data_IF_882540465811
#
_entry.id   IF_882540465811
#
_cell.length_a   1.000
_cell.length_b   1.000
_cell.length_c   1.000
_cell.angle_alpha   90.00
_cell.angle_beta   90.00
_cell.angle_gamma   90.00
#
_symmetry.space_group_name_H-M   'P 1'
#
loop_
_entity.id
_entity.type
_entity.pdbx_description
1 polymer ?
#
# COMPACT_ATOMS: atom_id res chain seq x y z
N UNK A 1 -10.20 -1.42 -11.84
CA UNK A 1 -8.78 -2.03 -11.73
C UNK A 1 -7.54 -1.08 -12.18
N UNK A 2 -7.67 -0.29 -13.27
CA UNK A 2 -6.71 0.07 -13.92
C UNK A 2 -5.97 1.55 -12.78
N UNK A 3 -6.75 1.87 -12.26
CA UNK A 3 -5.99 2.77 -11.53
C UNK A 3 -4.89 2.56 -9.87
N UNK A 4 -5.68 0.53 -9.43
CA UNK A 4 -5.18 0.06 -8.47
C UNK A 4 -3.58 -0.63 -8.90
N UNK A 5 -3.80 -1.02 -10.20
CA UNK A 5 -2.70 -1.51 -10.45
C UNK A 5 -1.96 -0.47 -11.01
N UNK A 6 -1.61 0.44 -11.42
CA UNK A 6 -0.94 1.84 -11.96
C UNK A 6 -0.23 2.23 -10.12
N UNK A 7 -1.39 2.39 -9.48
CA UNK A 7 -0.41 2.82 -7.71
C UNK A 7 0.36 1.68 -7.55
N UNK A 8 0.31 0.29 -7.89
CA UNK A 8 0.88 -0.64 -7.31
C UNK A 8 2.17 -0.57 -8.34
N UNK A 9 2.16 -0.42 -9.41
CA UNK A 9 3.24 -0.38 -10.69
C UNK A 9 4.12 0.88 -9.89
N UNK A 10 3.71 2.39 -9.94
CA UNK A 10 4.42 3.43 -9.28
C UNK A 10 5.34 3.08 -8.12
N UNK A 11 4.51 2.27 -6.79
CA UNK A 11 5.02 2.04 -5.68
C UNK A 11 6.30 0.93 -5.42
N UNK A 12 6.07 -0.20 -6.69
CA UNK A 12 7.25 -0.92 -6.81
C UNK A 12 8.34 -0.45 -7.78
N UNK A 13 7.90 0.78 -8.32
CA UNK A 13 9.38 1.13 -9.01
C UNK A 13 9.99 2.31 -8.14
N UNK A 14 9.31 2.73 -7.30
CA UNK A 14 9.65 3.77 -6.05
C UNK A 14 10.69 2.72 -5.24
N UNK A 15 10.01 1.67 -4.83
CA UNK A 15 10.94 0.48 -3.88
C UNK A 15 12.16 0.52 -4.29
N UNK A 16 12.01 -0.26 -5.96
CA UNK A 16 13.35 -0.85 -6.04
C UNK A 16 14.22 0.50 -6.52
N UNK A 17 14.10 1.71 -6.90
CA UNK A 17 14.91 2.46 -6.88
C UNK A 17 15.47 3.37 -5.92
N UNK A 18 14.60 3.05 -4.68
CA UNK A 18 15.07 3.59 -3.47
C UNK A 18 16.06 2.16 -2.22
N UNK A 19 15.53 0.99 -2.92
CA UNK A 19 16.22 -0.46 -1.77
C UNK A 19 17.64 -0.32 -2.43
N UNK A 20 18.11 0.30 -3.84
CA UNK A 20 19.40 -0.59 -4.49
C UNK A 20 19.94 1.38 -5.46
N UNK A 21 19.95 1.91 -4.44
CA UNK A 21 20.90 3.00 -4.91
C UNK A 21 21.96 3.05 -5.76
N UNK A 22 22.14 3.37 -7.37
CA UNK A 22 23.03 3.76 -7.45
C UNK A 22 24.74 4.52 -6.81
N UNK A 23 25.52 3.06 -6.63
CA UNK A 23 26.78 3.67 -5.88
C UNK A 23 26.84 3.35 -3.96
N UNK A 24 25.64 2.57 -3.77
CA UNK A 24 25.83 2.65 -2.48
C UNK A 24 26.50 1.46 -1.94
N UNK A 25 27.22 1.91 -0.80
CA UNK A 25 28.21 0.96 -0.08
C UNK A 25 27.38 -0.50 0.10
N UNK A 26 27.95 -1.41 0.54
CA UNK A 26 27.44 -2.53 1.24
C UNK A 26 26.83 -2.45 2.44
N UNK A 27 27.36 -1.45 3.11
CA UNK A 27 26.72 -0.69 4.33
C UNK A 27 25.42 -0.49 4.77
N UNK A 28 25.26 0.60 3.97
CA UNK A 28 24.31 1.16 3.50
C UNK A 28 23.03 0.29 2.59
N UNK A 29 23.28 -1.01 1.50
CA UNK A 29 22.27 -1.37 1.24
C UNK A 29 21.82 -2.37 2.61
N UNK A 30 22.62 -2.70 3.59
CA UNK A 30 22.41 -3.40 4.80
C UNK A 30 21.25 -2.74 5.76
N UNK A 31 21.17 -1.90 5.62
CA UNK A 31 20.05 -0.66 6.18
C UNK A 31 18.92 -0.53 5.34
N UNK A 32 19.02 -0.37 3.81
CA UNK A 32 17.94 -0.33 3.06
C UNK A 32 17.53 -1.80 2.79
N UNK A 33 17.12 -2.33 3.59
CA UNK A 33 15.68 -3.55 3.74
C UNK A 33 14.66 -2.84 3.66
N UNK A 34 13.43 -3.53 3.26
CA UNK A 34 12.24 -3.70 3.85
C UNK A 34 11.31 -3.15 5.02
N UNK A 35 11.88 -4.22 5.73
CA UNK A 35 11.20 -3.68 7.31
C UNK A 35 12.05 -2.71 8.19
N UNK A 36 12.93 -1.95 7.60
CA UNK A 36 14.13 -0.98 8.08
C UNK A 36 12.91 0.50 7.36
N UNK A 37 12.77 0.17 5.94
CA UNK A 37 12.13 1.63 5.35
C UNK A 37 10.74 1.17 5.86
N UNK A 38 10.15 0.26 5.94
CA UNK A 38 8.36 0.61 6.37
C UNK A 38 8.26 0.48 8.31
N UNK A 39 9.47 0.75 8.68
CA UNK A 39 9.26 1.04 10.32
C UNK A 39 9.36 2.50 10.00
N UNK A 40 10.62 2.73 9.45
CA UNK A 40 10.98 4.55 8.92
C UNK A 40 10.04 4.87 8.82
N UNK A 41 9.06 4.79 7.07
CA UNK A 41 8.20 5.40 6.89
C UNK A 41 8.27 6.69 6.45
N UNK A 42 9.36 6.37 5.45
CA UNK A 42 9.67 7.95 4.84
C UNK A 42 8.51 8.30 4.26
N UNK A 43 8.30 9.79 3.97
CA UNK A 43 7.48 10.70 3.33
C UNK A 43 6.76 10.34 2.06
N UNK A 44 7.87 9.59 0.96
CA UNK A 44 7.90 8.93 -0.55
C UNK A 44 6.61 7.48 0.03
N UNK A 45 6.93 6.84 1.32
CA UNK A 45 6.44 5.87 0.56
C UNK A 45 4.97 6.14 1.33
N UNK A 46 4.75 6.85 2.17
CA UNK A 46 3.96 7.04 2.75
C UNK A 46 2.60 7.79 1.62
N UNK A 47 3.03 8.62 1.08
CA UNK A 47 2.38 9.57 0.34
C UNK A 47 1.74 8.06 -1.10
N UNK A 48 2.99 7.23 -1.42
CA UNK A 48 2.48 6.25 -2.47
C UNK A 48 1.66 5.28 -1.92
N UNK A 49 1.71 4.68 -0.49
CA UNK A 49 0.59 4.57 -0.01
C UNK A 49 -0.56 4.93 0.42
N UNK A 50 -0.71 6.10 0.70
CA UNK A 50 -1.80 7.01 0.33
C UNK A 50 -2.64 6.80 -0.79
N UNK A 51 -1.76 6.96 -1.99
CA UNK A 51 -1.96 6.94 -3.72
C UNK A 51 -2.73 5.42 -3.79
N UNK A 52 -2.51 4.35 -3.26
CA UNK A 52 -3.06 3.61 -3.40
C UNK A 52 -4.04 2.90 -2.81
N UNK A 53 -4.43 3.22 -1.26
CA UNK A 53 -5.18 3.32 -0.15
C UNK A 53 -6.60 3.96 -1.35
N UNK A 54 -6.20 5.39 -1.83
CA UNK A 54 -7.28 6.41 -2.36
C UNK A 54 -7.87 4.84 -3.37
N UNK A 55 -7.07 4.73 -4.57
CA UNK A 55 -7.20 3.69 -5.75
C UNK A 55 -7.90 2.69 -5.37
N UNK A 56 -7.87 1.78 -3.59
CA UNK A 56 -8.74 0.61 -3.29
C UNK A 56 -9.87 0.87 -2.81
N UNK A 57 -9.76 2.78 -2.11
CA UNK A 57 -11.44 2.78 -1.49
C UNK A 57 -12.20 3.03 -2.65
N UNK A 58 -11.87 3.62 -3.86
CA UNK A 58 -12.63 4.28 -4.71
C UNK A 58 -13.00 2.94 -5.89
N UNK A 59 -12.33 1.63 -5.72
CA UNK A 59 -13.36 0.85 -6.49
C UNK A 59 -14.13 0.12 -5.59
N UNK A 60 -13.84 -0.10 -4.12
CA UNK A 60 -15.35 -0.59 -3.30
C UNK A 60 -16.19 0.28 -2.93
N UNK A 61 -15.66 1.56 -3.67
CA UNK A 61 -16.80 2.85 -3.47
C UNK A 61 -16.41 3.44 -2.31
N UNK A 62 -15.79 3.15 -1.37
CA UNK A 62 -15.78 3.68 0.27
C UNK A 62 -14.79 4.58 -0.05
N UNK A 63 -15.73 5.86 1.65
CA UNK A 63 -14.53 6.68 1.69
C UNK A 63 -13.41 6.59 2.18
N UNK A 64 -12.63 7.04 1.71
CA UNK A 64 -11.27 7.47 2.05
C UNK A 64 -10.95 8.11 3.44
N UNK A 65 -11.85 8.39 4.51
CA UNK A 65 -11.24 8.99 6.09
C UNK A 65 -12.06 7.90 6.52
N UNK A 66 -12.41 6.82 6.07
CA UNK A 66 -13.01 5.54 7.13
C UNK A 66 -11.65 5.38 8.46
N UNK A 67 -11.91 4.65 9.61
CA UNK A 67 -11.27 4.25 10.60
C UNK A 67 -11.24 3.00 10.61
N UNK A 68 -10.14 2.22 10.87
CA UNK A 68 -9.96 0.82 11.05
C UNK A 68 -11.21 -0.44 10.75
N UNK A 69 -12.00 0.00 12.07
CA UNK A 69 -13.20 -0.74 12.94
C UNK A 69 -14.10 -0.76 11.74
N UNK A 70 -14.51 0.79 10.93
CA UNK A 70 -15.49 0.79 9.85
C UNK A 70 -14.97 0.25 8.64
N UNK A 71 -13.75 0.42 8.22
CA UNK A 71 -12.96 -0.77 7.25
C UNK A 71 -13.74 -2.42 7.26
N UNK A 72 -13.36 -2.54 8.73
CA UNK A 72 -13.39 -4.22 9.01
C UNK A 72 -15.33 -4.48 9.09
N UNK A 73 -16.04 -3.72 9.50
CA UNK A 73 -16.90 -3.61 9.50
C UNK A 73 -17.84 -4.08 8.26
N UNK A 74 -17.43 -3.21 7.36
CA UNK A 74 -17.38 -3.17 6.01
C UNK A 74 -17.03 -4.57 5.16
N UNK A 75 -15.70 -4.97 5.47
CA UNK A 75 -15.41 -6.30 5.09
C UNK A 75 -16.01 -7.37 5.71
N UNK A 76 -16.36 -7.54 6.50
CA UNK A 76 -17.29 -8.51 7.02
C UNK A 76 -18.81 -8.62 6.94
N UNK A 77 -19.21 -7.82 6.64
CA UNK A 77 -20.40 -7.46 5.73
C UNK A 77 -20.55 -8.29 4.07
N UNK A 78 -19.54 -7.30 3.48
CA UNK A 78 -19.28 -8.43 2.65
C UNK A 78 -19.05 -9.72 2.23
N UNK A 79 -17.95 -10.03 3.27
CA UNK A 79 -18.06 -11.50 3.24
C UNK A 79 -19.24 -12.80 3.98
N UNK A 80 -19.88 -11.93 4.63
CA UNK A 80 -21.24 -12.80 5.13
C UNK A 80 -21.96 -12.74 3.91
N UNK A 81 -22.23 -11.64 2.87
CA UNK A 81 -23.35 -11.77 1.77
C UNK A 81 -22.50 -12.76 1.07
N UNK A 82 -21.40 -12.79 0.56
CA UNK A 82 -20.91 -14.07 -0.18
C UNK A 82 -20.83 -14.91 0.44
N UNK A 83 -20.64 -15.51 1.45
CA UNK A 83 -20.33 -16.92 1.99
C UNK A 83 -22.00 -17.47 2.08
N UNK A 84 -22.91 -16.63 2.12
CA UNK A 84 -24.65 -16.86 1.68
C UNK A 84 -25.03 -17.16 0.66
N UNK A 85 -24.23 -16.45 -0.73
CA UNK A 85 -24.70 -16.68 -1.79
C UNK A 85 -23.67 -17.74 -2.67
N UNK A 86 -22.79 -18.41 -1.83
CA UNK A 86 -22.11 -19.89 -2.11
C UNK A 86 -23.15 -21.31 -1.80
#
# INVERSE_FOLDING_TARGET
>A
MKAIAQATKELVEQRDTRLNPPGASESDLKKLTLTNIYNQRPAWLDNAHKKLDAAVFAAYGWPVDLNDDDILARLLALNLERAGQS
#
